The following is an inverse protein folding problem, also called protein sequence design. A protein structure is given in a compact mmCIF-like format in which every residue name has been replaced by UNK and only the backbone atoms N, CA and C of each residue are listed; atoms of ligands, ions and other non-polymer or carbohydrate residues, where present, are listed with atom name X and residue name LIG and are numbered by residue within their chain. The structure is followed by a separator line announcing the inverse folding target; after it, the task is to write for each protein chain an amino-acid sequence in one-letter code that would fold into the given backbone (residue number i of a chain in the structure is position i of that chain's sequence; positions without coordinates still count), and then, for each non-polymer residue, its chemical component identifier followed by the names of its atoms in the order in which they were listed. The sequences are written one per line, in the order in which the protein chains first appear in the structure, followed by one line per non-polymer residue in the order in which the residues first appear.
data_IF_457638800339
#
_entry.id   IF_457638800339
#
_cell.length_a   1.000
_cell.length_b   1.000
_cell.length_c   1.000
_cell.angle_alpha   90.00
_cell.angle_beta   90.00
_cell.angle_gamma   90.00
#
_symmetry.space_group_name_H-M   'P 1'
#
loop_
_entity.id
_entity.type
_entity.pdbx_description
1 polymer ?
#
# COMPACT_ATOMS: atom_id res chain seq x y z
N UNK A 1 23.04 -12.70 59.79
CA UNK A 1 24.39 -12.52 59.37
C UNK A 1 24.54 -13.29 58.36
N UNK A 2 25.35 -12.13 57.43
CA UNK A 2 25.32 -12.32 56.20
C UNK A 2 26.10 -13.36 55.65
N UNK A 3 25.87 -13.82 54.40
CA UNK A 3 26.68 -14.63 53.17
C UNK A 3 25.96 -14.43 51.90
N UNK A 4 26.82 -13.94 50.71
CA UNK A 4 28.15 -13.92 50.42
C UNK A 4 27.79 -13.30 48.65
N UNK A 5 28.11 -12.78 48.42
CA UNK A 5 28.02 -12.19 46.34
C UNK A 5 29.19 -13.50 46.10
N UNK A 6 28.80 -13.30 44.43
CA UNK A 6 30.05 -13.74 43.60
C UNK A 6 29.65 -15.21 42.47
N UNK A 7 30.09 -15.35 41.18
CA UNK A 7 30.21 -14.71 40.38
C UNK A 7 29.54 -15.31 39.01
N UNK A 8 29.42 -14.65 37.82
CA UNK A 8 28.97 -14.82 36.41
C UNK A 8 29.37 -16.64 35.72
N UNK A 9 28.89 -16.83 34.50
CA UNK A 9 29.19 -16.97 33.45
C UNK A 9 28.23 -17.10 32.34
N UNK A 10 27.86 -16.37 31.61
CA UNK A 10 27.06 -17.01 29.96
C UNK A 10 27.66 -15.54 29.09
N UNK A 11 28.61 -16.44 28.12
CA UNK A 11 29.02 -16.27 26.53
C UNK A 11 28.31 -14.82 26.17
N UNK A 12 29.34 -13.59 25.27
CA UNK A 12 29.12 -13.02 24.55
C UNK A 12 29.22 -13.74 23.14
N UNK A 13 27.69 -13.87 22.51
CA UNK A 13 27.84 -14.18 21.12
C UNK A 13 28.15 -13.12 20.18
N UNK A 14 29.34 -13.02 19.65
CA UNK A 14 29.67 -12.01 18.51
C UNK A 14 28.94 -12.70 16.94
N UNK A 15 27.58 -12.38 16.87
CA UNK A 15 27.25 -12.87 15.32
C UNK A 15 28.06 -11.99 14.74
N UNK A 16 28.98 -12.48 13.63
CA UNK A 16 29.55 -11.85 12.53
C UNK A 16 28.15 -11.90 11.45
N UNK A 17 27.67 -10.22 11.33
CA UNK A 17 26.78 -10.98 10.22
C UNK A 17 27.59 -10.80 9.08
N UNK A 18 28.20 -11.86 8.37
CA UNK A 18 28.28 -11.38 7.15
C UNK A 18 27.40 -10.47 6.34
N UNK A 19 28.13 -9.71 5.35
CA UNK A 19 26.85 -9.53 4.30
C UNK A 19 26.66 -10.33 3.16
N UNK A 20 25.32 -10.67 3.46
CA UNK A 20 24.38 -11.21 2.32
C UNK A 20 24.89 -11.27 0.85
N UNK A 21 25.55 -11.72 0.39
CA UNK A 21 25.56 -11.57 -1.07
C UNK A 21 24.62 -11.06 -1.73
N UNK A 22 24.50 -9.69 -2.34
CA UNK A 22 23.88 -9.05 -3.37
C UNK A 22 22.79 -10.91 -4.13
N UNK A 23 21.64 -11.44 -4.14
CA UNK A 23 21.11 -12.26 -4.94
C UNK A 23 20.80 -11.07 -6.20
N UNK A 24 20.24 -11.91 -7.34
CA UNK A 24 20.05 -11.35 -8.53
C UNK A 24 18.92 -10.60 -8.27
N UNK A 25 19.12 -9.16 -8.73
CA UNK A 25 17.94 -8.07 -8.71
C UNK A 25 16.92 -8.93 -9.17
N UNK A 26 15.94 -9.43 -8.23
CA UNK A 26 14.48 -9.65 -9.13
C UNK A 26 13.88 -8.30 -9.59
N UNK A 27 14.46 -8.04 -10.55
CA UNK A 27 13.00 -7.22 -11.62
C UNK A 27 11.90 -8.13 -11.32
N UNK A 28 11.54 -7.00 -10.42
CA UNK A 28 10.03 -8.03 -10.12
C UNK A 28 9.25 -7.58 -11.08
N UNK A 29 8.89 -8.63 -11.74
CA UNK A 29 8.34 -7.94 -13.21
C UNK A 29 7.05 -7.42 -12.82
N UNK A 30 6.85 -6.07 -12.87
CA UNK A 30 5.52 -5.96 -12.46
C UNK A 30 4.38 -5.71 -13.54
N UNK A 31 3.62 -6.58 -13.17
CA UNK A 31 2.44 -7.26 -14.21
C UNK A 31 0.81 -6.55 -14.00
N UNK A 32 0.46 -6.01 -13.03
CA UNK A 32 -0.26 -4.80 -12.92
C UNK A 32 -0.36 -3.97 -11.54
N UNK A 33 -1.50 -3.24 -10.99
CA UNK A 33 -1.85 -2.90 -9.90
C UNK A 33 -3.16 -3.43 -9.01
N UNK A 34 -2.98 -3.00 -7.96
CA UNK A 34 -3.61 -2.89 -6.89
C UNK A 34 -4.40 -1.73 -6.42
N UNK A 35 -5.60 -1.32 -6.15
CA UNK A 35 -6.23 -0.08 -6.23
C UNK A 35 -6.91 -0.70 -4.63
N UNK A 36 -6.40 0.14 -3.61
CA UNK A 36 -7.59 0.65 -2.48
C UNK A 36 -8.20 2.04 -1.80
N UNK A 37 -8.93 1.67 -1.05
CA UNK A 37 -9.31 3.28 -1.10
C UNK A 37 -9.24 3.37 0.88
N UNK A 38 -8.65 4.17 1.32
CA UNK A 38 -8.65 4.46 3.14
C UNK A 38 -10.10 4.62 3.87
N UNK A 39 -11.00 5.27 3.34
CA UNK A 39 -12.46 5.36 3.72
C UNK A 39 -12.28 6.50 5.05
N UNK A 40 -11.33 7.57 4.82
CA UNK A 40 -10.94 8.22 6.00
C UNK A 40 -11.81 9.52 5.89
N UNK A 41 -12.37 9.58 7.45
CA UNK A 41 -13.44 11.32 6.97
C UNK A 41 -13.05 12.39 6.72
N UNK A 42 -11.34 12.58 7.33
CA UNK A 42 -10.99 14.22 6.96
C UNK A 42 -10.36 14.26 5.68
N UNK A 43 -9.81 12.89 4.95
CA UNK A 43 -8.94 12.69 3.89
C UNK A 43 -9.34 11.84 2.92
N UNK A 44 -10.26 11.41 2.54
CA UNK A 44 -9.98 9.78 1.78
C UNK A 44 -9.07 10.11 0.93
N UNK A 45 -8.71 8.43 0.59
CA UNK A 45 -7.27 8.59 -0.49
C UNK A 45 -7.38 7.32 -0.81
N UNK A 46 -7.08 7.19 -2.71
CA UNK A 46 -6.39 5.79 -2.88
C UNK A 46 -4.80 5.41 -2.92
N UNK A 47 -4.72 4.64 -2.19
CA UNK A 47 -3.75 3.79 -2.31
C UNK A 47 -3.49 2.41 -3.50
N UNK A 48 -2.40 3.12 -3.68
CA UNK A 48 -1.73 1.86 -5.00
C UNK A 48 -0.30 1.57 -4.89
N UNK A 49 -0.75 0.22 -5.47
CA UNK A 49 0.51 -0.61 -5.21
C UNK A 49 0.80 -0.86 -6.88
N UNK A 50 2.03 -1.76 -6.95
CA UNK A 50 2.23 -2.42 -7.82
C UNK A 50 2.26 -3.92 -7.47
N UNK A 51 1.88 -4.74 -8.31
CA UNK A 51 1.60 -6.12 -8.51
C UNK A 51 2.83 -6.89 -9.20
N UNK A 52 3.32 -7.09 -8.44
CA UNK A 52 4.54 -8.04 -9.21
C UNK A 52 4.30 -9.51 -9.77
N UNK A 53 4.95 -10.37 -10.32
CA UNK A 53 4.35 -11.40 -11.10
C UNK A 53 3.79 -12.60 -9.99
N UNK A 54 4.63 -12.84 -9.01
CA UNK A 54 4.44 -13.86 -7.68
C UNK A 54 2.78 -13.10 -6.18
N UNK A 55 2.80 -12.63 -6.83
CA UNK A 55 1.42 -11.57 -6.22
C UNK A 55 2.07 -10.13 -5.57
N UNK A 56 3.36 -10.43 -4.87
CA UNK A 56 3.84 -9.29 -4.26
C UNK A 56 3.63 -8.04 -4.60
N UNK A 57 3.23 -7.36 -3.52
CA UNK A 57 2.34 -5.43 -3.38
C UNK A 57 3.21 -4.70 -2.71
N UNK A 58 3.90 -3.85 -3.66
CA UNK A 58 4.79 -2.89 -3.13
C UNK A 58 3.80 -1.60 -3.20
N UNK A 59 3.71 -0.47 -2.41
CA UNK A 59 2.92 0.74 -2.36
C UNK A 59 3.68 1.40 -3.68
N UNK A 60 3.01 2.17 -4.02
CA UNK A 60 3.06 2.83 -5.51
C UNK A 60 2.74 4.61 -5.09
N UNK A 61 2.06 4.52 -4.58
CA UNK A 61 1.64 5.86 -4.19
C UNK A 61 0.10 6.14 -2.98
N UNK A 62 -0.06 7.00 -2.97
CA UNK A 62 -1.34 7.57 -1.88
C UNK A 62 -2.14 8.48 -2.64
N UNK A 63 -3.05 9.20 -3.22
CA UNK A 63 -3.79 10.17 -3.99
C UNK A 63 -5.12 10.56 -3.18
N UNK A 64 -5.03 11.92 -2.85
CA UNK A 64 -6.27 12.29 -1.90
C UNK A 64 -7.53 12.00 -3.09
N UNK A 65 -8.87 11.70 -2.35
CA UNK A 65 -9.94 12.02 -3.20
C UNK A 65 -10.54 13.17 -3.71
N UNK A 66 -10.14 13.81 -2.38
CA UNK A 66 -10.98 15.42 -1.97
C UNK A 66 -12.46 15.17 -1.67
N UNK A 67 -12.64 13.75 -1.22
CA UNK A 67 -14.05 14.05 -0.61
C UNK A 67 -13.33 12.69 0.73
N UNK A 68 -14.58 12.69 1.34
CA UNK A 68 -14.37 12.13 2.66
C UNK A 68 -15.14 10.63 2.65
N UNK A 69 -14.36 9.75 3.09
CA UNK A 69 -15.18 8.70 4.01
C UNK A 69 -15.90 8.59 4.39
N UNK A 70 -16.52 7.67 5.26
CA UNK A 70 -17.46 7.29 6.74
C UNK A 70 -16.53 7.03 8.10
N UNK A 71 -15.53 6.36 7.65
CA UNK A 71 -14.32 5.95 8.69
C UNK A 71 -14.90 4.01 9.18
N UNK A 72 -16.38 3.73 8.69
CA UNK A 72 -16.71 2.76 8.88
C UNK A 72 -17.26 1.88 7.62
N UNK A 73 -17.12 0.27 7.63
CA UNK A 73 -18.03 -0.07 6.64
C UNK A 73 -19.14 0.50 6.35
N UNK A 74 -19.45 0.76 4.70
CA UNK A 74 -20.46 0.79 3.73
C UNK A 74 -21.50 -0.57 3.77
N UNK A 75 -20.83 -1.98 3.89
CA UNK A 75 -21.57 -2.91 3.61
C UNK A 75 -21.82 -3.23 2.33
N UNK A 76 -20.46 -2.10 1.58
CA UNK A 76 -20.42 -2.19 -0.01
C UNK A 76 -19.69 -3.28 -0.78
N UNK A 77 -20.05 -3.40 -1.77
CA UNK A 77 -19.12 -4.17 -3.01
C UNK A 77 -18.95 -3.15 -4.11
N UNK A 78 -17.20 -2.88 -4.25
CA UNK A 78 -17.06 -1.96 -5.24
C UNK A 78 -16.97 -0.43 -4.51
N UNK A 79 -16.63 -0.25 -3.78
CA UNK A 79 -16.49 1.00 -3.38
C UNK A 79 -15.16 1.95 -3.84
N UNK A 80 -14.13 1.11 -4.39
CA UNK A 80 -13.25 0.96 -5.44
C UNK A 80 -13.80 0.72 -6.58
N UNK A 81 -13.22 0.85 -7.72
CA UNK A 81 -13.49 0.13 -9.20
C UNK A 81 -12.92 0.82 -10.70
N UNK A 82 -12.44 -0.07 -11.14
CA UNK A 82 -12.05 -0.04 -12.25
C UNK A 82 -12.77 -0.05 -13.41
N UNK A 83 -12.65 1.24 -14.56
CA UNK A 83 -13.43 0.60 -15.80
C UNK A 83 -13.22 -0.38 -16.51
N UNK A 84 -14.06 -1.14 -17.37
CA UNK A 84 -13.47 -2.10 -18.08
C UNK A 84 -12.38 -1.96 -19.04
N UNK A 85 -11.76 -0.20 -19.56
CA UNK A 85 -11.01 -0.24 -20.98
C UNK A 85 -9.98 0.16 -19.80
N UNK A 86 -9.76 0.13 -18.58
CA UNK A 86 -8.82 0.38 -17.26
C UNK A 86 -8.34 1.68 -17.36
N UNK A 87 -9.17 2.57 -17.91
CA UNK A 87 -8.27 4.24 -18.10
C UNK A 87 -9.04 4.75 -16.89
N UNK A 88 -9.97 4.61 -16.11
CA UNK A 88 -9.94 5.49 -14.94
C UNK A 88 -10.75 4.39 -13.70
N UNK A 89 -10.66 5.11 -12.68
CA UNK A 89 -10.58 4.12 -11.15
C UNK A 89 -11.99 4.95 -10.85
N UNK A 90 -12.99 4.41 -10.25
CA UNK A 90 -13.97 5.11 -9.38
C UNK A 90 -13.97 4.78 -8.08
N UNK A 91 -13.98 5.83 -7.22
CA UNK A 91 -14.19 5.88 -5.82
C UNK A 91 -15.48 6.51 -4.91
N UNK A 92 -15.68 5.95 -3.90
CA UNK A 92 -16.86 6.36 -3.29
C UNK A 92 -16.96 7.00 -2.33
N UNK A 93 -17.12 8.27 -2.58
CA UNK A 93 -16.60 9.44 -1.05
C UNK A 93 -18.18 9.51 -0.70
N UNK A 94 -18.50 8.27 0.38
CA UNK A 94 -19.72 8.01 0.94
C UNK A 94 -20.31 9.54 2.11
N UNK A 95 -18.79 9.56 2.42
CA UNK A 95 -18.86 10.76 3.87
C UNK A 95 -19.27 12.47 3.41
N UNK A 96 -18.45 12.51 1.97
CA UNK A 96 -19.40 13.79 1.55
C UNK A 96 -19.97 13.72 0.56
N UNK A 97 -20.48 12.59 -0.17
CA UNK A 97 -21.58 12.18 -1.11
C UNK A 97 -21.49 12.28 -2.22
N UNK A 98 -19.90 11.72 -2.66
CA UNK A 98 -19.44 12.18 -3.93
C UNK A 98 -18.76 10.87 -4.69
N UNK A 99 -18.64 10.94 -5.95
CA UNK A 99 -17.63 9.90 -6.71
C UNK A 99 -16.37 10.67 -6.88
N UNK A 100 -15.14 9.89 -7.04
CA UNK A 100 -14.18 10.74 -7.48
C UNK A 100 -13.73 9.76 -8.88
N UNK A 101 -13.11 10.64 -9.54
CA UNK A 101 -12.68 9.93 -10.89
C UNK A 101 -10.88 10.05 -11.21
N UNK A 102 -10.49 9.23 -11.32
CA UNK A 102 -8.48 9.02 -11.14
C UNK A 102 -8.52 8.81 -12.63
N UNK A 103 -8.02 9.45 -13.48
CA UNK A 103 -7.33 8.92 -15.03
C UNK A 103 -6.33 8.12 -14.80
N UNK A 104 -6.08 6.48 -14.80
CA UNK A 104 -5.24 5.74 -14.82
C UNK A 104 -4.29 5.68 -16.35
N UNK A 105 -2.80 6.37 -15.79
CA UNK A 105 -1.99 6.38 -16.89
C UNK A 105 -1.85 5.02 -17.11
N UNK A 106 -0.82 4.83 -18.50
CA UNK A 106 -0.05 3.43 -18.52
C UNK A 106 1.33 3.98 -18.80
N UNK A 107 2.20 3.92 -17.72
CA UNK A 107 4.04 4.58 -18.18
C UNK A 107 4.56 2.90 -18.56
N UNK A 108 4.35 2.16 -19.07
CA UNK A 108 4.52 1.01 -19.35
C UNK A 108 3.94 -0.02 -18.36
N UNK A 109 3.82 -0.18 -17.65
CA UNK A 109 2.80 -1.18 -16.81
C UNK A 109 2.39 -0.38 -15.58
N UNK A 110 2.59 0.65 -15.36
CA UNK A 110 2.13 1.80 -14.03
C UNK A 110 1.25 2.57 -14.13
N UNK A 111 0.18 3.25 -13.29
CA UNK A 111 -1.29 4.05 -13.41
C UNK A 111 -0.17 5.27 -12.45
N UNK A 112 -0.22 6.41 -13.42
CA UNK A 112 -0.36 7.63 -12.68
C UNK A 112 -2.26 8.41 -12.71
N UNK A 113 -2.15 8.70 -12.05
CA UNK A 113 -3.65 9.27 -11.33
C UNK A 113 -3.62 10.88 -11.20
N UNK A 114 -5.12 11.12 -12.69
CA UNK A 114 -5.25 12.72 -12.91
C UNK A 114 -6.61 12.80 -12.15
N UNK A 115 -6.85 14.13 -12.18
CA UNK A 115 -8.27 14.07 -11.58
C UNK A 115 -8.79 15.18 -12.53
N UNK A 116 -9.91 14.81 -12.61
CA UNK A 116 -11.40 15.66 -13.06
C UNK A 116 -12.58 16.12 -12.63
N UNK A 117 -12.74 17.50 -12.52
CA UNK A 117 -14.04 17.70 -11.82
C UNK A 117 -15.10 17.71 -13.19
#
# INVERSE_FOLDING_TARGET
MRAKNILLFLAILAITIAPAMAGPDKENHKIGAVYTETNNVTDNRIISFERSADGSLSMSGSFSTNGLGTGVSLGNQGGVILTDDGKYLLAVDAGSNEISVFQVKKNGNYSDTTFFY
#
